data_IF_078388598518
#
_entry.id   IF_078388598518
#
_cell.length_a   1.000
_cell.length_b   1.000
_cell.length_c   1.000
_cell.angle_alpha   90.00
_cell.angle_beta   90.00
_cell.angle_gamma   90.00
#
_symmetry.space_group_name_H-M   'P 1'
#
loop_
_entity.id
_entity.type
_entity.pdbx_description
1 polymer ?
#
# COMPACT_ATOMS: atom_id res chain seq x y z
N UNK A 1 -39.70 -52.32 13.14
CA UNK A 1 -41.31 -51.85 12.94
C UNK A 1 -41.57 -51.58 14.72
N UNK A 2 -42.54 -50.70 14.78
CA UNK A 2 -42.41 -49.92 16.24
C UNK A 2 -41.15 -48.74 16.75
N UNK A 3 -41.54 -47.73 16.51
CA UNK A 3 -42.11 -46.42 16.28
C UNK A 3 -43.26 -46.25 18.18
N UNK A 4 -42.80 -44.92 18.13
CA UNK A 4 -43.86 -44.59 19.83
C UNK A 4 -42.58 -43.59 20.56
N UNK A 5 -42.22 -42.60 20.14
CA UNK A 5 -42.99 -41.11 20.75
C UNK A 5 -43.00 -41.16 22.28
N UNK A 6 -42.15 -39.88 22.81
CA UNK A 6 -42.99 -39.18 23.90
C UNK A 6 -41.93 -37.59 23.63
N UNK A 7 -42.93 -36.67 23.64
CA UNK A 7 -42.69 -35.48 23.44
C UNK A 7 -42.56 -34.75 25.28
N UNK A 8 -41.57 -33.49 25.30
CA UNK A 8 -42.34 -32.58 26.54
C UNK A 8 -41.30 -31.77 26.27
N UNK A 9 -41.79 -30.41 25.62
CA UNK A 9 -41.17 -29.23 26.31
C UNK A 9 -41.75 -28.90 27.80
N UNK A 10 -41.12 -28.03 28.19
CA UNK A 10 -41.94 -26.42 28.64
C UNK A 10 -40.77 -25.51 28.82
N UNK A 11 -41.25 -24.55 28.33
CA UNK A 11 -41.23 -22.99 28.51
C UNK A 11 -43.17 -22.29 28.64
N UNK A 12 -43.57 -21.50 29.87
CA UNK A 12 -43.28 -20.07 29.57
C UNK A 12 -43.21 -19.84 31.26
N UNK A 13 -43.34 -18.49 31.32
CA UNK A 13 -43.73 -17.52 32.25
C UNK A 13 -43.04 -16.47 32.22
N UNK A 14 -43.69 -15.44 32.37
CA UNK A 14 -43.74 -13.52 31.85
C UNK A 14 -43.60 -13.24 33.81
N UNK A 15 -43.04 -12.21 34.06
CA UNK A 15 -43.00 -11.35 34.93
C UNK A 15 -43.34 -9.98 34.64
N UNK A 16 -44.36 -9.00 34.87
CA UNK A 16 -44.34 -7.77 34.37
C UNK A 16 -44.98 -6.93 35.50
N UNK A 17 -44.79 -5.98 35.75
CA UNK A 17 -45.14 -4.82 36.80
C UNK A 17 -43.94 -4.24 37.79
N UNK A 18 -43.36 -3.61 38.14
CA UNK A 18 -44.34 -1.71 38.62
C UNK A 18 -43.97 -0.64 38.30
N UNK A 19 -44.80 0.03 38.17
CA UNK A 19 -44.69 2.35 37.66
C UNK A 19 -44.07 2.62 39.41
N UNK A 20 -43.35 3.43 39.02
CA UNK A 20 -43.35 4.71 39.68
C UNK A 20 -43.30 6.15 39.08
N UNK A 21 -43.93 7.07 39.30
CA UNK A 21 -44.04 7.72 38.69
C UNK A 21 -43.97 9.10 39.68
N UNK A 22 -43.06 10.33 39.45
CA UNK A 22 -43.33 11.93 39.96
C UNK A 22 -41.50 12.19 39.81
N UNK A 23 -41.44 13.36 39.77
CA UNK A 23 -41.77 14.73 38.35
C UNK A 23 -40.50 15.89 38.61
N UNK A 24 -40.89 16.15 37.65
CA UNK A 24 -39.72 17.62 37.25
C UNK A 24 -39.22 17.97 38.57
N UNK A 25 -37.60 18.37 37.71
CA UNK A 25 -37.31 19.84 37.78
C UNK A 25 -35.71 20.21 36.93
N UNK A 26 -35.79 21.35 35.99
CA UNK A 26 -34.63 22.14 35.56
C UNK A 26 -33.09 22.13 35.47
N UNK A 27 -32.73 22.23 34.65
CA UNK A 27 -32.02 22.77 33.82
C UNK A 27 -29.99 22.48 34.32
N UNK A 28 -29.48 22.08 33.73
CA UNK A 28 -27.96 23.06 33.13
C UNK A 28 -27.55 22.12 32.44
N UNK A 29 -27.05 23.09 31.29
CA UNK A 29 -25.83 23.21 30.30
C UNK A 29 -24.82 22.56 30.71
N UNK A 30 -24.21 21.73 30.51
CA UNK A 30 -22.89 21.05 31.21
C UNK A 30 -21.70 20.75 29.73
N UNK A 31 -21.29 21.48 28.73
CA UNK A 31 -20.36 20.85 27.68
C UNK A 31 -18.96 20.29 28.18
N UNK A 32 -18.85 19.01 28.04
CA UNK A 32 -17.75 18.36 28.68
C UNK A 32 -17.03 18.55 27.53
N UNK A 33 -16.09 19.35 27.56
CA UNK A 33 -14.82 19.65 26.97
C UNK A 33 -13.82 18.45 27.46
N UNK A 34 -13.04 18.08 26.02
CA UNK A 34 -12.52 16.82 25.87
C UNK A 34 -10.93 17.68 25.98
N UNK A 35 -9.86 17.10 26.91
CA UNK A 35 -8.68 18.00 26.89
C UNK A 35 -7.94 17.85 25.24
N UNK A 36 -7.27 19.15 25.11
CA UNK A 36 -6.57 19.10 23.71
C UNK A 36 -5.24 18.35 23.77
N UNK A 37 -4.60 17.71 23.41
CA UNK A 37 -3.81 16.70 22.76
C UNK A 37 -2.70 17.96 23.04
N UNK A 38 -1.49 18.16 23.16
CA UNK A 38 -0.19 18.75 23.07
C UNK A 38 0.18 18.98 21.99
N UNK A 39 -0.02 20.16 20.88
CA UNK A 39 0.46 20.69 19.75
C UNK A 39 1.99 20.63 19.78
N UNK A 40 2.77 19.77 19.16
CA UNK A 40 3.97 20.43 19.20
C UNK A 40 4.46 21.37 18.09
N UNK A 41 5.35 22.28 18.77
CA UNK A 41 5.19 23.83 18.05
C UNK A 41 6.12 23.14 16.59
N UNK A 42 6.03 23.74 15.73
CA UNK A 42 7.04 23.54 14.12
C UNK A 42 8.26 24.31 14.96
N UNK A 43 9.38 23.68 14.32
CA UNK A 43 10.94 24.03 14.46
C UNK A 43 10.74 25.32 13.78
N UNK A 44 11.53 26.24 14.28
CA UNK A 44 11.76 27.40 12.78
C UNK A 44 13.07 27.12 12.10
N UNK A 45 12.28 27.23 10.98
CA UNK A 45 13.33 26.92 9.70
C UNK A 45 14.26 28.28 10.09
N UNK A 46 15.86 27.19 9.97
CA UNK A 46 17.50 28.31 9.21
C UNK A 46 16.54 29.60 8.40
N UNK A 47 16.65 30.94 9.10
CA UNK A 47 16.46 32.15 8.37
C UNK A 47 17.18 31.98 6.83
N UNK A 48 16.53 31.97 5.71
CA UNK A 48 17.63 31.95 4.49
C UNK A 48 18.27 33.24 4.05
N UNK A 49 18.44 34.34 4.90
CA UNK A 49 19.06 35.18 4.65
C UNK A 49 20.45 35.35 4.18
N UNK A 50 21.12 34.25 4.61
CA UNK A 50 22.35 34.50 4.18
C UNK A 50 22.55 34.73 2.72
N UNK A 51 21.92 33.74 1.90
CA UNK A 51 22.11 33.83 0.16
C UNK A 51 21.83 34.49 -0.16
N UNK A 52 20.74 35.39 0.13
CA UNK A 52 20.43 36.61 -0.25
C UNK A 52 21.70 38.16 0.05
N UNK A 53 22.41 38.28 1.06
CA UNK A 53 23.35 38.75 1.27
C UNK A 53 24.56 37.97 0.48
N UNK A 54 24.58 37.07 -0.13
CA UNK A 54 25.64 36.91 -0.80
C UNK A 54 25.82 36.97 -2.46
N UNK A 55 24.16 37.29 -2.69
CA UNK A 55 24.03 37.18 -4.08
C UNK A 55 23.36 38.59 -4.40
N UNK A 56 23.49 39.73 -3.02
CA UNK A 56 23.44 41.01 -3.22
C UNK A 56 24.56 41.75 -4.11
N UNK A 57 25.60 41.44 -3.51
CA UNK A 57 27.12 42.07 -3.73
C UNK A 57 27.40 41.30 -5.15
N UNK A 58 26.82 40.64 -5.83
CA UNK A 58 26.88 40.57 -7.42
C UNK A 58 26.05 41.73 -8.30
N UNK A 59 25.38 41.82 -7.41
CA UNK A 59 23.78 43.10 -8.32
C UNK A 59 24.44 44.36 -7.87
N UNK A 60 25.55 44.54 -6.92
CA UNK A 60 25.75 46.00 -7.24
C UNK A 60 26.68 46.40 -7.79
N UNK A 61 27.27 45.50 -9.01
CA UNK A 61 28.12 46.08 -10.01
C UNK A 61 27.10 46.70 -11.10
N UNK A 62 25.78 46.72 -11.25
CA UNK A 62 24.77 46.53 -12.33
C UNK A 62 23.63 47.66 -12.43
N UNK A 63 23.97 48.71 -13.03
CA UNK A 63 23.60 49.86 -13.34
C UNK A 63 21.96 49.91 -13.11
N UNK A 64 20.83 50.87 -12.62
CA UNK A 64 19.51 50.42 -12.90
C UNK A 64 18.86 49.89 -14.23
N UNK A 65 19.14 50.20 -14.93
CA UNK A 65 19.08 49.90 -16.83
C UNK A 65 19.14 48.44 -17.04
N UNK A 66 20.91 48.02 -16.62
CA UNK A 66 20.40 46.96 -16.92
C UNK A 66 20.23 45.67 -15.74
N UNK A 67 19.41 45.74 -14.63
CA UNK A 67 18.99 45.28 -13.77
C UNK A 67 17.60 45.07 -14.22
N UNK A 68 17.03 46.43 -14.64
CA UNK A 68 15.35 46.00 -15.52
C UNK A 68 15.60 45.19 -16.46
N UNK A 69 16.91 45.21 -17.28
CA UNK A 69 16.82 44.29 -18.12
C UNK A 69 16.71 42.73 -17.98
N UNK A 70 17.43 42.50 -17.12
CA UNK A 70 17.86 40.97 -16.41
C UNK A 70 16.43 40.95 -15.89
N UNK A 71 15.62 41.94 -15.17
CA UNK A 71 14.48 41.54 -14.40
C UNK A 71 13.45 40.83 -15.59
N UNK A 72 13.55 41.66 -16.61
CA UNK A 72 12.47 41.51 -17.99
C UNK A 72 12.86 40.58 -18.72
N UNK A 73 14.42 40.05 -19.02
CA UNK A 73 14.75 38.91 -19.53
C UNK A 73 13.97 37.47 -19.12
N UNK A 74 14.34 37.76 -18.08
CA UNK A 74 14.10 36.68 -16.87
C UNK A 74 12.53 36.26 -16.48
N UNK A 75 11.57 37.44 -16.43
CA UNK A 75 10.55 37.25 -16.59
C UNK A 75 9.68 36.86 -17.86
N UNK A 76 9.91 37.18 -18.75
CA UNK A 76 10.28 36.65 -20.38
C UNK A 76 10.66 34.87 -20.64
N UNK A 77 11.58 34.53 -19.99
CA UNK A 77 12.48 33.20 -20.28
C UNK A 77 11.49 32.21 -19.09
N UNK A 78 10.65 32.75 -18.21
CA UNK A 78 9.97 32.47 -16.96
C UNK A 78 8.16 32.09 -18.19
N UNK A 79 7.82 32.56 -18.57
CA UNK A 79 6.53 32.81 -19.52
C UNK A 79 6.61 32.72 -20.47
N UNK A 80 7.75 32.07 -21.17
CA UNK A 80 8.02 31.00 -22.30
C UNK A 80 8.04 29.63 -21.80
N UNK A 81 8.56 29.34 -20.50
CA UNK A 81 8.90 28.39 -19.69
C UNK A 81 7.38 27.72 -19.33
N UNK A 82 6.73 28.76 -19.02
CA UNK A 82 5.59 28.31 -18.38
C UNK A 82 4.28 28.25 -19.61
N UNK A 83 4.12 28.92 -20.85
CA UNK A 83 3.19 28.98 -21.82
C UNK A 83 3.53 27.06 -23.11
N UNK A 84 4.38 26.87 -23.12
CA UNK A 84 5.36 25.43 -23.12
C UNK A 84 4.49 23.98 -22.59
N UNK A 85 3.66 24.11 -21.53
CA UNK A 85 2.13 23.44 -21.17
C UNK A 85 3.38 22.49 -20.21
N UNK A 86 3.99 22.59 -19.40
CA UNK A 86 5.58 22.15 -18.92
C UNK A 86 5.11 22.73 -17.53
N UNK A 87 4.84 21.87 -16.82
CA UNK A 87 4.32 21.68 -15.32
C UNK A 87 5.64 21.81 -14.42
N UNK A 88 6.52 22.85 -14.15
CA UNK A 88 6.69 23.21 -12.52
C UNK A 88 8.59 23.64 -13.23
N UNK A 89 8.84 24.96 -12.33
CA UNK A 89 10.00 25.21 -12.50
C UNK A 89 10.97 24.34 -11.13
N UNK A 90 12.52 24.49 -11.35
CA UNK A 90 13.36 23.36 -10.43
C UNK A 90 13.54 23.86 -9.31
N UNK A 91 13.05 24.90 -8.41
CA UNK A 91 13.86 25.54 -7.33
C UNK A 91 13.35 25.16 -6.27
N UNK A 92 12.52 24.31 -6.38
CA UNK A 92 12.53 23.48 -4.94
C UNK A 92 12.42 21.67 -5.17
N UNK A 93 13.50 21.20 -4.54
CA UNK A 93 13.53 19.77 -4.70
C UNK A 93 12.31 19.49 -4.35
N UNK A 94 11.00 19.01 -4.89
CA UNK A 94 9.82 18.02 -4.64
C UNK A 94 10.62 17.19 -3.86
N UNK A 95 9.77 17.43 -2.50
CA UNK A 95 9.67 16.42 -1.50
C UNK A 95 8.56 15.38 -2.17
N UNK A 96 8.71 15.06 -3.25
CA UNK A 96 7.33 14.50 -3.85
C UNK A 96 7.90 12.96 -4.45
N UNK A 97 8.68 12.87 -4.20
CA UNK A 97 8.93 11.43 -4.95
C UNK A 97 9.10 10.33 -3.98
N UNK A 98 8.85 10.48 -2.89
CA UNK A 98 8.33 9.69 -1.56
C UNK A 98 7.08 9.09 -1.63
N UNK A 99 6.49 9.94 -2.01
CA UNK A 99 4.95 9.45 -2.10
C UNK A 99 4.00 8.73 -2.97
N UNK A 100 4.81 8.47 -4.10
CA UNK A 100 4.28 7.45 -5.00
C UNK A 100 4.40 6.22 -4.61
N UNK A 101 4.81 6.17 -3.19
CA UNK A 101 4.93 4.62 -2.99
C UNK A 101 3.34 4.30 -2.89
N UNK A 102 2.78 5.37 -1.90
CA UNK A 102 1.36 5.20 -0.96
C UNK A 102 0.36 4.64 -1.58
N UNK A 103 0.44 4.19 -3.06
CA UNK A 103 -1.33 3.73 -3.55
C UNK A 103 -0.97 3.15 -4.20
N UNK A 104 0.11 1.91 -4.24
CA UNK A 104 0.09 0.41 -4.83
C UNK A 104 -1.50 -0.04 -3.88
N UNK A 105 -2.14 0.23 -4.65
CA UNK A 105 -3.80 -0.51 -3.86
C UNK A 105 -3.36 -1.94 -4.09
N UNK A 106 -3.13 -2.18 -2.78
CA UNK A 106 -3.20 -3.81 -2.60
C UNK A 106 -4.31 -4.63 -3.02
N UNK A 107 -3.88 -5.32 -4.14
CA UNK A 107 -4.07 -6.08 -5.35
C UNK A 107 -4.68 -7.31 -4.24
N UNK A 108 -6.53 -8.07 -4.70
CA UNK A 108 -6.28 -9.13 -4.22
C UNK A 108 -4.92 -10.44 -4.86
N UNK A 109 -5.18 -11.35 -4.27
CA UNK A 109 -4.23 -12.62 -4.39
C UNK A 109 -5.02 -12.89 -5.89
N UNK A 110 -3.99 -12.64 -7.14
CA UNK A 110 -5.03 -13.07 -8.45
C UNK A 110 -3.52 -13.66 -9.13
N UNK A 111 -4.40 -14.04 -10.27
CA UNK A 111 -3.26 -14.62 -11.34
C UNK A 111 -2.49 -13.85 -12.42
N UNK A 112 -1.56 -13.64 -12.53
CA UNK A 112 -1.14 -12.62 -13.46
C UNK A 112 -0.34 -13.61 -14.98
N UNK A 113 0.22 -13.31 -15.90
CA UNK A 113 0.27 -13.34 -17.26
C UNK A 113 1.45 -12.67 -17.58
N UNK A 114 2.46 -13.46 -18.17
CA UNK A 114 3.94 -12.97 -18.64
C UNK A 114 4.02 -13.81 -19.60
N UNK A 115 4.48 -13.18 -21.00
CA UNK A 115 5.33 -13.83 -22.08
C UNK A 115 6.43 -13.65 -21.74
N UNK A 116 7.57 -14.79 -21.62
CA UNK A 116 8.71 -15.19 -21.35
C UNK A 116 9.59 -16.03 -22.41
N UNK A 117 10.55 -15.88 -22.78
CA UNK A 117 11.62 -17.11 -23.10
C UNK A 117 12.21 -18.23 -22.12
N UNK A 118 12.32 -19.67 -22.49
CA UNK A 118 12.36 -20.44 -21.64
C UNK A 118 13.94 -20.17 -21.09
N UNK A 119 14.68 -19.21 -21.80
CA UNK A 119 15.99 -19.14 -21.36
C UNK A 119 15.82 -17.98 -20.34
N UNK A 120 14.97 -17.24 -20.18
CA UNK A 120 14.81 -16.25 -19.03
C UNK A 120 14.31 -16.71 -17.94
N UNK A 121 13.50 -18.17 -18.30
CA UNK A 121 13.29 -18.28 -16.36
C UNK A 121 14.22 -19.35 -15.31
N UNK A 122 15.54 -19.16 -16.20
CA UNK A 122 16.66 -19.51 -15.25
C UNK A 122 16.72 -20.93 -15.18
N UNK A 123 15.92 -21.93 -15.62
CA UNK A 123 16.46 -23.35 -15.38
C UNK A 123 17.41 -23.77 -16.08
N UNK A 124 18.52 -23.52 -16.58
CA UNK A 124 19.77 -23.40 -17.44
C UNK A 124 19.62 -24.09 -18.88
N UNK A 125 17.99 -23.98 -19.17
CA UNK A 125 17.87 -24.75 -20.65
C UNK A 125 18.47 -23.20 -21.26
N UNK A 126 19.23 -23.43 -22.51
CA UNK A 126 19.23 -22.64 -23.71
C UNK A 126 18.56 -22.49 -24.72
N UNK A 127 17.02 -22.12 -25.08
CA UNK A 127 16.18 -22.35 -25.57
C UNK A 127 15.48 -20.79 -25.92
N UNK A 128 15.70 -20.52 -27.01
CA UNK A 128 14.87 -18.86 -27.67
C UNK A 128 12.89 -19.15 -27.81
N UNK A 129 12.51 -20.35 -27.22
CA UNK A 129 10.97 -20.64 -27.59
C UNK A 129 9.95 -19.82 -26.23
N UNK A 130 8.98 -18.88 -26.82
CA UNK A 130 8.33 -18.43 -25.92
C UNK A 130 7.23 -19.22 -25.14
N UNK A 131 7.29 -18.82 -24.14
CA UNK A 131 6.06 -19.71 -23.38
C UNK A 131 5.12 -18.45 -21.99
N UNK A 132 3.95 -18.78 -22.40
CA UNK A 132 3.13 -18.15 -21.52
C UNK A 132 3.25 -18.58 -19.98
N UNK A 133 4.04 -17.60 -18.99
CA UNK A 133 4.29 -17.74 -17.77
C UNK A 133 3.18 -17.67 -16.91
N UNK A 134 2.37 -17.79 -16.49
CA UNK A 134 1.61 -17.74 -15.28
C UNK A 134 2.13 -17.70 -14.08
N UNK A 135 1.60 -16.42 -13.23
CA UNK A 135 2.47 -16.53 -11.59
C UNK A 135 1.03 -15.85 -10.21
N UNK A 136 1.41 -16.06 -9.18
CA UNK A 136 0.57 -15.74 -8.66
C UNK A 136 1.24 -14.47 -7.90
N UNK A 137 0.64 -13.47 -7.83
CA UNK A 137 0.79 -12.09 -6.68
C UNK A 137 0.07 -11.74 -6.49
N UNK A 138 -0.27 -10.45 -5.03
CA UNK A 138 -1.23 -10.19 -4.20
C UNK A 138 -1.32 -9.86 -2.95
N UNK A 139 -2.58 -9.63 -2.26
CA UNK A 139 -1.99 -9.67 -0.83
C UNK A 139 -3.48 -10.53 -0.45
N UNK A 140 -3.11 -11.53 0.63
CA UNK A 140 -4.64 -12.42 1.26
C UNK A 140 -5.44 -11.84 2.46
N UNK A 141 -5.48 -9.98 2.59
CA UNK A 141 -6.04 -9.52 3.96
C UNK A 141 -7.25 -10.55 4.44
N UNK A 142 -8.08 -11.04 3.14
CA UNK A 142 -9.42 -11.49 3.55
C UNK A 142 -9.42 -12.40 4.01
N UNK A 143 -8.11 -14.01 3.90
CA UNK A 143 -8.41 -14.85 4.09
C UNK A 143 -7.39 -15.38 5.54
N UNK A 144 -7.04 -13.97 6.09
CA UNK A 144 -6.57 -14.19 7.63
C UNK A 144 -6.91 -15.16 8.52
N UNK A 145 -6.52 -16.09 8.90
CA UNK A 145 -6.74 -17.65 9.99
C UNK A 145 -6.74 -17.15 11.47
N UNK A 146 -7.49 -17.45 12.18
CA UNK A 146 -7.15 -17.64 14.02
C UNK A 146 -5.55 -17.41 14.36
N UNK A 147 -5.52 -18.62 13.81
CA UNK A 147 -3.67 -19.03 13.40
C UNK A 147 -2.46 -17.49 13.09
N UNK A 148 -2.76 -16.82 12.37
CA UNK A 148 -2.55 -15.49 11.90
C UNK A 148 -1.73 -14.62 13.00
N UNK A 149 -3.58 -14.51 13.46
CA UNK A 149 -4.17 -13.29 14.55
C UNK A 149 -3.03 -13.74 15.71
N UNK A 150 -3.22 -14.98 15.95
CA UNK A 150 -2.66 -15.29 17.81
C UNK A 150 -1.07 -15.55 16.86
N UNK A 151 -0.67 -15.77 15.75
CA UNK A 151 0.88 -15.49 15.54
C UNK A 151 1.36 -14.10 15.67
N UNK A 152 0.44 -13.23 15.15
CA UNK A 152 0.90 -11.78 14.96
C UNK A 152 0.66 -10.80 16.44
N UNK A 153 0.17 -11.34 17.84
CA UNK A 153 0.05 -11.12 19.14
C UNK A 153 1.17 -11.84 19.71
N UNK A 154 1.83 -13.26 19.55
CA UNK A 154 2.78 -13.46 19.96
C UNK A 154 4.50 -12.99 19.43
N UNK A 155 4.23 -12.62 18.08
CA UNK A 155 5.47 -11.99 18.06
C UNK A 155 5.31 -10.28 18.14
N UNK A 156 3.94 -9.74 18.53
CA UNK A 156 4.19 -8.15 19.05
C UNK A 156 4.87 -8.35 20.45
N UNK A 157 4.06 -9.61 20.95
CA UNK A 157 4.70 -9.33 22.72
C UNK A 157 6.12 -9.98 22.62
N UNK A 158 7.02 -10.10 21.40
CA UNK A 158 7.98 -11.21 21.48
C UNK A 158 8.34 -11.84 22.11
N UNK A 159 7.18 -12.56 21.98
CA UNK A 159 7.33 -13.81 22.39
C UNK A 159 8.28 -15.27 21.71
N UNK A 160 8.36 -14.62 20.34
CA UNK A 160 8.84 -15.58 19.00
C UNK A 160 9.95 -14.38 18.59
N UNK A 161 11.21 -14.51 18.93
CA UNK A 161 11.82 -13.06 18.90
C UNK A 161 13.24 -13.73 17.67
N UNK A 162 13.31 -14.74 17.50
CA UNK A 162 14.57 -15.24 16.73
C UNK A 162 13.94 -15.56 15.54
N UNK A 163 13.08 -15.98 14.64
CA UNK A 163 12.57 -16.21 13.91
C UNK A 163 11.93 -15.33 12.58
N UNK A 164 11.56 -14.48 11.67
CA UNK A 164 11.30 -14.01 10.79
C UNK A 164 9.67 -14.24 10.14
N UNK A 165 8.88 -14.77 11.00
CA UNK A 165 7.95 -15.64 10.53
C UNK A 165 6.86 -14.66 10.08
N UNK A 166 6.29 -14.41 8.82
CA UNK A 166 5.49 -14.60 8.25
C UNK A 166 3.74 -14.72 9.01
N UNK A 167 3.23 -13.30 9.69
CA UNK A 167 1.65 -13.48 10.44
C UNK A 167 0.69 -13.44 9.99
N UNK A 168 0.90 -13.80 8.45
CA UNK A 168 -0.39 -13.24 7.22
C UNK A 168 0.49 -14.41 6.00
N UNK A 169 -0.98 -14.85 5.48
CA UNK A 169 -1.24 -16.36 4.56
C UNK A 169 -0.33 -15.18 3.25
N UNK A 170 0.06 -16.13 2.35
CA UNK A 170 1.23 -15.73 1.13
C UNK A 170 0.28 -16.74 0.13
N UNK A 171 0.11 -15.43 -1.04
CA UNK A 171 -0.23 -15.77 -2.25
C UNK A 171 0.94 -16.41 -2.93
N UNK A 172 -0.04 -17.70 -3.08
CA UNK A 172 0.57 -19.15 -3.72
C UNK A 172 -0.32 -19.73 -5.06
N UNK A 173 0.32 -20.37 -5.79
CA UNK A 173 -0.53 -21.35 -6.78
C UNK A 173 -0.93 -22.48 -5.95
N UNK A 174 -2.45 -22.85 -6.27
CA UNK A 174 -3.26 -24.05 -5.83
C UNK A 174 -2.85 -24.86 -7.02
N UNK A 175 -3.21 -24.94 -8.00
CA UNK A 175 -2.99 -25.71 -9.23
C UNK A 175 -1.84 -25.46 -9.99
N UNK A 176 -0.81 -26.06 -11.06
CA UNK A 176 -0.28 -25.42 -11.94
C UNK A 176 -0.81 -25.86 -13.46
N UNK A 177 -0.41 -25.38 -14.45
CA UNK A 177 -1.13 -25.77 -15.71
C UNK A 177 -0.30 -27.32 -16.28
N UNK A 178 -0.52 -27.42 -17.51
CA UNK A 178 -0.35 -28.77 -17.76
C UNK A 178 1.65 -28.24 -18.21
N UNK A 179 1.93 -29.84 -18.05
CA UNK A 179 3.60 -29.76 -18.76
C UNK A 179 4.15 -28.73 -20.31
N UNK A 180 4.69 -28.06 -20.17
CA UNK A 180 5.79 -27.89 -21.22
C UNK A 180 6.83 -28.12 -21.85
N UNK A 181 6.81 -28.44 -22.97
CA UNK A 181 7.72 -29.14 -23.34
C UNK A 181 8.40 -28.12 -25.18
N UNK A 182 9.37 -27.96 -24.98
CA UNK A 182 10.70 -27.19 -25.89
C UNK A 182 11.41 -27.88 -26.35
N UNK A 183 12.15 -27.27 -27.18
CA UNK A 183 13.42 -27.74 -27.87
C UNK A 183 14.60 -27.18 -27.74
N UNK A 184 15.70 -27.33 -27.58
CA UNK A 184 16.97 -26.66 -26.74
C UNK A 184 17.77 -26.21 -28.32
N UNK A 185 18.69 -25.60 -28.15
CA UNK A 185 20.08 -25.00 -29.05
C UNK A 185 20.05 -26.34 -29.78
N UNK A 186 20.23 -27.62 -29.25
CA UNK A 186 20.80 -28.49 -30.03
C UNK A 186 19.63 -29.60 -30.11
N UNK A 187 18.33 -29.24 -30.77
CA UNK A 187 17.01 -29.77 -31.10
C UNK A 187 16.94 -31.21 -30.24
N UNK A 188 17.30 -30.64 -28.83
CA UNK A 188 16.80 -32.30 -27.73
C UNK A 188 15.33 -31.47 -27.58
N UNK A 189 14.00 -31.93 -27.35
CA UNK A 189 13.17 -31.74 -26.89
C UNK A 189 13.39 -32.06 -24.87
N UNK A 190 12.68 -31.04 -24.41
CA UNK A 190 12.34 -31.19 -22.71
C UNK A 190 11.08 -31.12 -22.50
N UNK A 191 10.65 -31.29 -21.13
CA UNK A 191 9.50 -31.28 -20.56
C UNK A 191 9.40 -30.91 -19.31
N UNK A 192 8.98 -29.74 -18.83
CA UNK A 192 8.67 -29.04 -17.59
C UNK A 192 7.84 -29.32 -17.02
N UNK A 193 7.76 -30.01 -15.60
CA UNK A 193 6.19 -29.49 -14.69
C UNK A 193 6.65 -28.69 -14.06
N UNK A 194 4.89 -28.46 -13.47
CA UNK A 194 4.83 -27.52 -12.84
C UNK A 194 5.24 -26.05 -12.88
N UNK A 195 5.61 -25.74 -14.01
CA UNK A 195 6.20 -24.52 -14.47
C UNK A 195 5.51 -22.96 -14.01
N UNK A 196 3.79 -23.12 -14.65
CA UNK A 196 3.02 -22.15 -14.83
C UNK A 196 2.23 -21.81 -13.60
N UNK A 197 1.57 -21.17 -12.94
CA UNK A 197 0.83 -21.43 -12.45
C UNK A 197 -1.36 -21.40 -12.72
N UNK A 198 -1.71 -22.41 -12.34
CA UNK A 198 -3.10 -22.48 -13.09
C UNK A 198 -4.08 -21.37 -12.50
N UNK A 199 -4.45 -21.78 -10.72
CA UNK A 199 -5.09 -21.03 -10.04
C UNK A 199 -4.32 -20.46 -8.45
N UNK A 200 -4.20 -19.34 -8.12
CA UNK A 200 -4.09 -18.89 -7.29
C UNK A 200 -4.85 -18.76 -5.97
N UNK A 201 -4.23 -18.97 -4.92
CA UNK A 201 -4.66 -18.79 -3.34
C UNK A 201 -4.40 -18.37 -2.25
N UNK A 202 -5.03 -18.49 -1.17
CA UNK A 202 -4.07 -17.95 -0.02
C UNK A 202 -4.02 -18.91 0.77
N UNK A 203 -2.67 -19.18 1.31
CA UNK A 203 -2.63 -20.00 2.08
C UNK A 203 -1.37 -19.93 2.81
#
# INVERSE_FOLDING_TARGET
MFNGSRKYSPLPSSLSSSRTSSSSSSSSSSSSSLPAAPRRSPRALPRHSSLLAQYSSLLESYTEGEIRQLISALVERYSQAMNSGGHELPLFPRSGSRRKRARARHKPCALKELEVSVSELGLGYESDETVLFRYCSGTCEAAVRSYDLSLKSMRSKRRIKKEKVRARPCCRPLAYDDDVSFLDAYNRYYTVNELSAKECGCV
#
